data_IF_665284010592
#
_entry.id   IF_665284010592
#
_cell.length_a   1.000
_cell.length_b   1.000
_cell.length_c   1.000
_cell.angle_alpha   90.00
_cell.angle_beta   90.00
_cell.angle_gamma   90.00
#
_symmetry.space_group_name_H-M   'P 1'
#
loop_
_entity.id
_entity.type
_entity.pdbx_description
1 polymer ?
#
# COMPACT_ATOMS: atom_id res chain seq x y z
N UNK A 1 -13.20 -56.52 21.74
CA UNK A 1 -14.39 -55.47 22.40
C UNK A 1 -12.42 -54.72 23.37
N UNK A 2 -12.50 -53.26 22.49
CA UNK A 2 -11.25 -52.77 23.08
C UNK A 2 -11.60 -50.83 22.69
N UNK A 3 -11.83 -50.32 23.71
CA UNK A 3 -11.37 -48.78 23.34
C UNK A 3 -13.14 -47.77 23.29
N UNK A 4 -13.57 -47.25 24.29
CA UNK A 4 -14.07 -46.68 24.41
C UNK A 4 -13.70 -45.76 25.76
N UNK A 5 -13.02 -45.70 25.88
CA UNK A 5 -12.16 -44.92 27.55
C UNK A 5 -11.63 -43.69 26.97
N UNK A 6 -10.81 -43.85 26.42
CA UNK A 6 -9.83 -42.95 25.82
C UNK A 6 -9.97 -41.69 25.41
N UNK A 7 -11.54 -40.97 25.04
CA UNK A 7 -12.35 -40.01 24.51
C UNK A 7 -12.75 -39.26 25.49
N UNK A 8 -12.95 -39.73 26.85
CA UNK A 8 -13.57 -38.83 27.61
C UNK A 8 -12.96 -38.03 28.80
N UNK A 9 -11.51 -38.38 28.81
CA UNK A 9 -10.67 -38.02 29.43
C UNK A 9 -9.98 -36.55 29.02
N UNK A 10 -10.14 -36.64 27.80
CA UNK A 10 -9.25 -35.48 26.86
C UNK A 10 -9.89 -34.24 26.84
N UNK A 11 -11.38 -34.25 27.06
CA UNK A 11 -12.28 -33.36 27.04
C UNK A 11 -13.01 -32.98 28.33
N UNK A 12 -12.67 -33.72 29.34
CA UNK A 12 -12.16 -32.68 30.41
C UNK A 12 -11.50 -32.33 31.20
N UNK A 13 -10.48 -32.31 30.76
CA UNK A 13 -9.15 -31.36 31.24
C UNK A 13 -9.46 -29.90 30.31
N UNK A 14 -10.11 -29.79 29.68
CA UNK A 14 -9.91 -28.72 28.87
C UNK A 14 -11.01 -27.76 29.49
N UNK A 15 -11.78 -27.98 30.23
CA UNK A 15 -13.25 -27.73 31.06
C UNK A 15 -12.80 -26.76 32.15
N UNK A 16 -11.58 -27.47 32.77
CA UNK A 16 -10.58 -26.74 34.02
C UNK A 16 -10.31 -25.26 34.64
N UNK A 17 -9.89 -24.93 33.40
CA UNK A 17 -9.84 -23.38 33.36
C UNK A 17 -10.84 -22.17 32.72
N UNK A 18 -11.67 -21.85 33.07
CA UNK A 18 -11.92 -20.72 32.99
C UNK A 18 -13.17 -20.69 34.57
N UNK A 19 -12.69 -19.73 35.33
CA UNK A 19 -14.17 -18.82 36.03
C UNK A 19 -13.23 -17.91 36.99
N UNK A 20 -12.50 -16.59 36.70
CA UNK A 20 -12.20 -15.61 37.57
C UNK A 20 -12.83 -14.93 36.83
N UNK A 21 -13.88 -14.48 37.46
CA UNK A 21 -14.88 -12.94 36.93
C UNK A 21 -13.68 -11.57 36.69
N UNK A 22 -13.21 -12.06 35.67
CA UNK A 22 -12.85 -10.28 34.80
C UNK A 22 -13.30 -10.28 33.00
N UNK A 23 -13.29 -9.20 33.21
CA UNK A 23 -14.20 -9.05 31.74
C UNK A 23 -13.69 -9.53 30.48
N UNK A 24 -15.14 -10.74 29.87
CA UNK A 24 -15.00 -11.68 29.19
C UNK A 24 -14.00 -11.16 27.71
N UNK A 25 -12.79 -10.62 28.07
CA UNK A 25 -11.61 -10.81 26.71
C UNK A 25 -12.03 -12.20 25.70
N UNK A 26 -12.71 -11.39 24.73
CA UNK A 26 -13.04 -12.47 23.60
C UNK A 26 -11.66 -13.31 22.83
N UNK A 27 -11.62 -14.64 22.54
CA UNK A 27 -10.30 -15.18 22.30
C UNK A 27 -10.57 -15.66 21.01
N UNK A 28 -9.82 -15.52 19.98
CA UNK A 28 -9.97 -15.95 18.69
C UNK A 28 -8.28 -16.71 18.27
N UNK A 29 -8.77 -17.61 17.49
CA UNK A 29 -7.71 -18.11 16.79
C UNK A 29 -6.76 -17.20 15.90
N UNK A 30 -7.50 -16.58 15.17
CA UNK A 30 -6.34 -15.56 14.59
C UNK A 30 -7.47 -13.93 14.70
N UNK A 31 -6.65 -13.18 14.91
CA UNK A 31 -6.70 -11.83 15.14
C UNK A 31 -5.99 -11.22 13.79
N UNK A 32 -6.87 -10.60 12.80
CA UNK A 32 -6.11 -9.16 12.10
C UNK A 32 -6.31 -8.11 12.53
N UNK A 33 -5.32 -6.88 12.72
CA UNK A 33 -5.14 -5.74 12.87
C UNK A 33 -4.96 -4.83 11.13
N UNK A 34 -6.26 -4.69 10.60
CA UNK A 34 -6.15 -3.54 9.16
C UNK A 34 -7.31 -4.26 8.32
N UNK A 35 -7.80 -3.88 7.99
CA UNK A 35 -9.17 -4.61 7.03
C UNK A 35 -8.78 -3.79 5.74
N UNK A 36 -7.48 -4.17 5.47
CA UNK A 36 -6.86 -3.26 3.58
C UNK A 36 -6.53 -4.30 2.62
N UNK A 37 -6.05 -4.36 1.96
CA UNK A 37 -5.60 -5.44 1.18
C UNK A 37 -5.13 -6.63 1.52
N UNK A 38 -4.10 -6.41 2.56
CA UNK A 38 -3.32 -7.23 3.12
C UNK A 38 -4.23 -8.00 3.68
N UNK A 39 -5.44 -7.26 5.13
CA UNK A 39 -6.13 -8.30 6.36
C UNK A 39 -7.12 -8.80 5.78
N UNK A 40 -7.84 -7.95 4.61
CA UNK A 40 -8.68 -8.86 4.08
C UNK A 40 -8.62 -10.56 3.17
N UNK A 41 -7.10 -9.91 2.36
CA UNK A 41 -6.96 -11.34 1.99
C UNK A 41 -6.51 -12.59 2.44
N UNK A 42 -5.55 -12.41 3.79
CA UNK A 42 -5.42 -13.03 4.84
C UNK A 42 -6.66 -13.48 5.50
N UNK A 43 -7.40 -13.10 5.76
CA UNK A 43 -8.61 -13.07 6.81
C UNK A 43 -9.45 -14.27 5.95
N UNK A 44 -9.79 -13.41 4.49
CA UNK A 44 -10.48 -14.72 3.46
C UNK A 44 -9.80 -15.87 3.41
N UNK A 45 -8.78 -16.15 3.91
CA UNK A 45 -7.66 -17.32 3.62
C UNK A 45 -7.99 -18.13 5.12
N UNK A 46 -8.05 -17.17 5.80
CA UNK A 46 -8.11 -18.08 7.78
C UNK A 46 -9.44 -18.41 7.78
N UNK A 47 -10.31 -17.34 7.67
CA UNK A 47 -11.79 -17.85 7.40
C UNK A 47 -12.05 -19.40 6.80
N UNK A 48 -11.56 -19.49 5.34
CA UNK A 48 -11.79 -20.53 4.86
C UNK A 48 -11.59 -22.29 5.19
N UNK A 49 -10.22 -22.08 6.11
CA UNK A 49 -9.77 -23.18 6.78
C UNK A 49 -10.65 -23.33 8.17
N UNK A 50 -10.42 -22.09 8.86
CA UNK A 50 -10.41 -22.13 10.51
C UNK A 50 -12.01 -22.20 10.54
N UNK A 51 -13.21 -22.02 10.17
CA UNK A 51 -14.36 -21.91 10.10
C UNK A 51 -14.83 -20.43 11.29
N UNK A 52 -16.13 -20.28 11.43
CA UNK A 52 -16.80 -19.29 11.67
C UNK A 52 -16.00 -18.70 13.39
N UNK A 53 -16.23 -17.99 13.90
CA UNK A 53 -15.93 -17.71 15.43
C UNK A 53 -14.39 -17.66 15.87
N UNK A 54 -13.69 -18.27 14.88
CA UNK A 54 -11.98 -18.50 14.67
C UNK A 54 -11.23 -17.16 14.34
N UNK A 55 -12.34 -16.41 13.53
CA UNK A 55 -11.22 -15.16 12.75
C UNK A 55 -11.88 -13.98 13.56
N UNK A 56 -11.05 -12.80 13.88
CA UNK A 56 -11.73 -11.67 13.86
C UNK A 56 -10.61 -10.68 13.04
N UNK A 57 -11.28 -9.51 12.56
CA UNK A 57 -10.82 -8.53 12.00
C UNK A 57 -11.06 -6.67 12.12
N UNK A 58 -9.97 -6.49 12.63
CA UNK A 58 -10.27 -4.93 13.11
C UNK A 58 -9.87 -3.72 12.33
N UNK A 59 -10.63 -3.35 11.67
CA UNK A 59 -10.82 -2.18 10.91
C UNK A 59 -12.17 -1.65 10.80
N UNK A 60 -11.92 0.00 11.01
CA UNK A 60 -12.33 1.18 11.26
C UNK A 60 -13.56 1.85 10.01
N UNK A 61 -13.28 1.51 8.88
CA UNK A 61 -13.96 2.05 7.86
C UNK A 61 -14.54 0.62 7.45
N UNK A 62 -15.63 2.10 6.90
CA UNK A 62 -17.08 1.31 6.56
C UNK A 62 -16.94 1.08 4.97
N UNK A 63 -15.73 1.71 4.26
CA UNK A 63 -15.84 1.09 2.70
C UNK A 63 -14.54 1.18 2.86
N UNK A 64 -14.06 -0.07 1.57
CA UNK A 64 -12.59 -0.26 1.14
C UNK A 64 -12.50 -0.01 0.13
N UNK A 65 -11.52 0.76 -0.03
CA UNK A 65 -10.74 1.03 -1.43
C UNK A 65 -9.97 0.80 -1.98
N UNK A 66 -10.09 0.16 -3.85
CA UNK A 66 -8.62 -0.54 -4.50
C UNK A 66 -7.96 1.24 -5.11
N UNK A 67 -7.41 1.63 -4.06
CA UNK A 67 -6.11 2.86 -3.62
C UNK A 67 -5.56 3.13 -5.66
N UNK A 68 -5.14 1.93 -6.29
CA UNK A 68 -4.13 1.45 -7.07
C UNK A 68 -4.83 2.36 -8.28
N UNK A 69 -6.13 2.18 -8.33
CA UNK A 69 -7.44 2.96 -8.93
C UNK A 69 -7.65 4.66 -8.98
N UNK A 70 -6.54 5.37 -8.05
CA UNK A 70 -7.06 6.77 -7.51
C UNK A 70 -5.65 7.30 -8.67
N UNK A 71 -4.81 7.21 -9.01
CA UNK A 71 -4.52 7.56 -10.06
C UNK A 71 -5.53 8.06 -11.51
N UNK A 72 -5.74 6.96 -11.85
CA UNK A 72 -7.33 7.32 -13.33
C UNK A 72 -8.21 7.36 -13.08
N UNK A 73 -8.59 7.88 -11.74
CA UNK A 73 -9.35 8.95 -10.79
C UNK A 73 -9.22 10.25 -11.31
N UNK A 74 -7.95 10.69 -10.84
CA UNK A 74 -7.45 11.76 -10.61
C UNK A 74 -7.05 12.19 -12.49
N UNK A 75 -7.02 11.45 -12.85
CA UNK A 75 -7.04 11.77 -14.57
C UNK A 75 -8.49 11.82 -15.17
N UNK A 76 -9.85 11.26 -14.63
CA UNK A 76 -10.80 11.35 -15.36
C UNK A 76 -11.49 10.11 -16.00
N UNK A 77 -10.02 9.40 -15.71
CA UNK A 77 -10.54 8.09 -16.50
C UNK A 77 -11.45 6.98 -15.68
N UNK A 78 -11.55 6.92 -14.53
CA UNK A 78 -12.20 6.43 -13.50
C UNK A 78 -12.94 7.15 -12.46
N UNK A 79 -13.80 6.92 -12.01
CA UNK A 79 -14.82 7.87 -11.29
C UNK A 79 -14.26 6.74 -9.49
N UNK A 80 -14.56 7.83 -8.56
CA UNK A 80 -13.65 7.45 -7.27
C UNK A 80 -14.87 6.33 -6.65
N UNK A 81 -15.62 5.90 -6.75
CA UNK A 81 -16.89 5.14 -6.55
C UNK A 81 -17.08 3.77 -7.20
N UNK A 82 -16.16 3.72 -8.09
CA UNK A 82 -15.70 2.71 -8.44
C UNK A 82 -14.72 1.38 -7.75
N UNK A 83 -13.88 2.66 -7.61
CA UNK A 83 -12.71 1.99 -6.23
C UNK A 83 -13.25 1.68 -5.51
N UNK A 84 -14.35 2.20 -4.67
CA UNK A 84 -15.13 1.82 -3.56
C UNK A 84 -15.98 0.41 -3.51
N UNK A 85 -16.04 -0.37 -2.44
CA UNK A 85 -16.87 -1.10 -1.73
C UNK A 85 -17.31 -1.27 -0.43
N UNK A 86 -18.39 -1.80 0.03
CA UNK A 86 -18.71 -1.59 1.26
C UNK A 86 -17.54 -2.44 1.98
N UNK A 87 -16.98 -2.31 3.42
CA UNK A 87 -16.33 -3.13 4.28
C UNK A 87 -17.19 -4.28 4.50
N UNK A 88 -18.67 -4.92 4.74
CA UNK A 88 -19.58 -5.68 4.57
C UNK A 88 -19.55 -6.73 3.81
N UNK A 89 -19.06 -6.40 2.18
CA UNK A 89 -19.09 -6.87 1.22
C UNK A 89 -17.52 -7.35 0.74
N UNK A 90 -16.67 -6.77 1.84
CA UNK A 90 -14.94 -6.96 0.72
C UNK A 90 -14.78 -8.15 2.26
N UNK A 91 -15.35 -7.96 3.34
CA UNK A 91 -14.52 -9.01 4.45
C UNK A 91 -15.51 -10.43 4.42
N UNK A 92 -14.98 -11.68 4.89
CA UNK A 92 -15.55 -13.06 4.31
C UNK A 92 -16.71 -13.14 5.38
N UNK A 93 -18.13 -13.61 5.22
CA UNK A 93 -19.10 -13.55 6.12
C UNK A 93 -18.87 -14.46 7.42
N UNK A 94 -18.00 -15.51 7.64
CA UNK A 94 -17.34 -16.08 8.65
C UNK A 94 -16.40 -15.18 9.49
N UNK A 95 -15.88 -14.37 9.13
CA UNK A 95 -15.23 -13.26 9.92
C UNK A 95 -16.21 -12.50 11.03
N UNK A 96 -15.54 -12.45 11.83
CA UNK A 96 -15.98 -11.03 13.05
C UNK A 96 -15.45 -9.77 12.57
N UNK A 97 -15.73 -9.35 12.51
CA UNK A 97 -15.67 -7.59 12.18
C UNK A 97 -15.66 -6.71 13.17
N UNK A 98 -14.94 -6.19 13.91
CA UNK A 98 -14.85 -5.08 14.88
C UNK A 98 -14.30 -3.65 14.13
N UNK A 99 -15.27 -2.94 13.67
CA UNK A 99 -15.57 -1.56 13.36
C UNK A 99 -14.74 -0.46 14.46
N UNK A 100 -13.61 -0.64 14.70
CA UNK A 100 -12.91 0.01 15.53
C UNK A 100 -11.02 0.12 15.35
N UNK A 101 -10.42 0.80 15.86
CA UNK A 101 -9.38 1.27 15.61
C UNK A 101 -8.17 0.17 16.59
N UNK A 102 -7.18 -0.48 16.43
CA UNK A 102 -6.01 -0.68 17.42
C UNK A 102 -5.54 0.19 18.07
N UNK A 103 -5.48 0.44 19.39
CA UNK A 103 -4.93 1.11 20.33
C UNK A 103 -3.61 0.80 20.75
N UNK A 104 -3.69 -0.70 20.83
CA UNK A 104 -2.39 -1.45 21.56
C UNK A 104 -2.25 -2.46 21.27
N UNK A 105 -1.20 -3.04 21.12
CA UNK A 105 -0.51 -4.53 21.04
C UNK A 105 0.09 -4.70 22.32
N UNK A 106 -0.19 -6.03 23.22
CA UNK A 106 0.42 -6.60 24.22
C UNK A 106 1.01 -8.05 23.93
N UNK A 107 1.97 -8.48 23.02
CA UNK A 107 2.19 -9.32 22.47
C UNK A 107 2.72 -10.61 23.75
N UNK A 108 3.44 -10.08 24.52
CA UNK A 108 3.59 -11.23 25.81
C UNK A 108 2.29 -11.95 26.48
N UNK A 109 1.17 -10.95 26.37
CA UNK A 109 -0.17 -11.26 26.72
C UNK A 109 -1.04 -11.73 25.77
N UNK A 110 -0.66 -12.01 24.37
CA UNK A 110 -1.55 -12.24 23.23
C UNK A 110 -2.76 -11.58 23.21
N UNK A 111 -2.45 -10.46 23.28
CA UNK A 111 -3.69 -9.42 23.39
C UNK A 111 -3.73 -8.04 22.57
N UNK A 112 -4.74 -7.49 22.16
CA UNK A 112 -4.61 -5.97 21.29
C UNK A 112 -5.93 -5.59 22.31
N UNK A 113 -5.71 -4.43 22.53
CA UNK A 113 -6.99 -3.39 23.04
C UNK A 113 -7.01 -2.33 21.74
N UNK A 114 -8.54 -2.59 22.10
CA UNK A 114 -9.00 -1.23 20.90
C UNK A 114 -9.54 0.21 21.73
N UNK A 115 -9.83 1.07 20.43
CA UNK A 115 -9.95 2.26 20.83
C UNK A 115 -11.21 2.20 21.73
N UNK A 116 -11.91 1.66 21.83
CA UNK A 116 -13.15 1.42 23.03
C UNK A 116 -12.99 0.90 23.98
N UNK A 117 -11.71 0.67 24.36
CA UNK A 117 -11.35 -0.19 25.52
C UNK A 117 -11.34 -1.66 25.54
N UNK A 118 -12.22 -2.31 24.82
CA UNK A 118 -12.25 -3.77 24.79
C UNK A 118 -10.93 -4.40 24.57
N UNK A 119 -10.92 -5.61 24.52
CA UNK A 119 -9.42 -6.36 24.83
C UNK A 119 -10.19 -7.38 23.91
N UNK A 120 -9.29 -7.81 22.71
CA UNK A 120 -9.40 -9.26 22.32
C UNK A 120 -7.77 -9.96 22.61
N UNK A 121 -8.55 -11.29 22.97
CA UNK A 121 -6.79 -12.32 22.87
C UNK A 121 -6.74 -13.06 21.36
N UNK A 122 -5.40 -13.81 21.50
CA UNK A 122 -5.29 -14.74 20.03
C UNK A 122 -4.28 -15.29 20.44
N UNK A 123 -4.41 -16.82 19.55
CA UNK A 123 -3.06 -17.36 19.20
C UNK A 123 -2.36 -17.12 18.32
N UNK A 124 -2.62 -16.36 17.10
CA UNK A 124 -1.85 -15.95 16.29
C UNK A 124 -2.48 -14.42 15.70
N UNK A 125 -1.30 -13.29 15.20
CA UNK A 125 -1.76 -12.07 15.25
C UNK A 125 -1.19 -11.72 13.91
N UNK A 126 -2.41 -11.03 13.16
CA UNK A 126 -1.57 -10.87 11.59
C UNK A 126 -1.84 -9.12 11.27
N UNK A 127 -0.58 -8.57 11.48
CA UNK A 127 -0.46 -6.92 11.27
C UNK A 127 -0.73 -6.33 10.02
N UNK A 128 -1.47 -5.64 9.68
CA UNK A 128 -2.00 -5.05 8.08
C UNK A 128 -2.46 -3.44 8.16
N UNK A 129 -1.80 -2.71 8.58
CA UNK A 129 -2.58 -1.19 8.75
C UNK A 129 -2.10 -0.71 7.93
N UNK A 130 -1.20 -0.90 7.16
CA UNK A 130 -1.09 -0.26 5.89
C UNK A 130 0.35 1.16 6.35
N UNK A 131 -0.07 2.43 5.80
CA UNK A 131 1.14 3.30 6.02
C UNK A 131 0.02 4.18 6.01
N UNK A 132 0.75 5.29 7.06
CA UNK A 132 0.17 6.49 7.15
C UNK A 132 0.27 7.53 6.69
N UNK A 133 -0.30 9.13 6.13
CA UNK A 133 0.03 9.53 5.32
C UNK A 133 -0.15 11.43 6.17
N UNK A 134 1.35 11.86 6.07
CA UNK A 134 1.11 12.91 6.82
C UNK A 134 1.43 14.04 6.16
N UNK A 135 -0.18 14.45 6.22
CA UNK A 135 -0.54 16.06 5.56
C UNK A 135 0.09 17.26 6.51
N UNK A 136 0.39 16.91 7.55
CA UNK A 136 0.44 18.04 8.55
C UNK A 136 2.20 17.78 8.09
N UNK A 137 3.20 17.50 7.82
CA UNK A 137 4.52 17.42 7.72
C UNK A 137 4.80 18.16 6.72
N UNK A 138 3.87 19.06 6.07
CA UNK A 138 4.26 20.36 4.94
C UNK A 138 3.48 20.86 5.16
N UNK A 139 3.64 22.45 5.89
CA UNK A 139 3.53 23.39 6.42
C UNK A 139 2.42 24.00 5.31
N UNK A 140 1.22 24.55 5.51
CA UNK A 140 -0.11 25.20 4.82
C UNK A 140 -0.01 24.28 3.92
N UNK A 141 -0.28 22.61 3.98
CA UNK A 141 -0.16 21.66 3.15
C UNK A 141 -2.36 21.62 2.96
N UNK A 142 -2.37 21.41 4.21
CA UNK A 142 -3.97 20.67 4.97
C UNK A 142 -5.02 21.75 4.36
N UNK A 143 -4.25 23.26 4.56
CA UNK A 143 -5.08 24.36 3.92
C UNK A 143 -5.18 24.38 2.33
N UNK A 144 -4.48 24.16 2.07
CA UNK A 144 -4.39 24.27 0.99
C UNK A 144 -4.88 23.34 0.04
N UNK A 145 -5.25 22.74 0.59
CA UNK A 145 -5.94 21.48 0.02
C UNK A 145 -7.16 21.72 0.04
N UNK A 146 -8.05 21.98 1.45
CA UNK A 146 -9.45 22.45 1.58
C UNK A 146 -9.67 23.89 0.36
N UNK A 147 -8.81 24.88 0.69
CA UNK A 147 -9.48 26.43 0.17
C UNK A 147 -8.59 26.38 -1.62
N UNK A 148 -7.30 26.06 -2.00
CA UNK A 148 -7.02 25.93 -3.70
C UNK A 148 -7.27 25.25 -3.75
N UNK A 149 -8.16 25.45 -5.24
CA UNK A 149 -8.43 24.17 -6.47
C UNK A 149 -7.39 23.92 -7.10
N UNK A 150 -6.72 24.51 -7.20
CA UNK A 150 -5.13 24.35 -8.38
C UNK A 150 -4.38 23.05 -7.06
N UNK A 151 -4.24 23.00 -6.06
CA UNK A 151 -3.64 22.04 -4.84
C UNK A 151 -4.15 20.73 -4.86
N UNK A 152 -3.76 19.51 -5.20
CA UNK A 152 -4.17 18.42 -5.24
C UNK A 152 -3.34 17.32 -4.96
N UNK A 153 -4.04 16.41 -4.46
CA UNK A 153 -3.14 15.02 -3.55
C UNK A 153 -4.16 13.75 -4.31
N UNK A 154 -3.29 12.91 -4.99
CA UNK A 154 -3.80 11.75 -5.44
C UNK A 154 -3.80 10.29 -4.19
N UNK A 155 -3.50 10.69 -3.16
CA UNK A 155 -3.05 9.95 -1.79
C UNK A 155 -4.37 9.52 -0.68
N UNK A 156 -5.04 10.46 -0.77
CA UNK A 156 -6.51 11.07 -0.23
C UNK A 156 -7.96 10.58 -0.80
N UNK A 157 -8.82 9.85 -0.29
CA UNK A 157 -10.19 9.98 -0.72
C UNK A 157 -10.65 11.11 -1.27
N UNK A 158 -10.89 12.39 -0.64
CA UNK A 158 -11.13 13.38 -0.26
C UNK A 158 -10.74 14.15 -1.37
N UNK A 159 -9.53 14.39 -1.61
CA UNK A 159 -8.35 15.46 -2.45
C UNK A 159 -8.47 14.50 -4.02
N UNK A 160 -8.32 13.22 -3.78
CA UNK A 160 -7.95 12.68 -5.40
C UNK A 160 -9.16 13.31 -6.61
N UNK A 161 -10.27 13.43 -5.69
CA UNK A 161 -11.98 14.09 -6.66
C UNK A 161 -11.53 15.73 -7.22
N UNK A 162 -10.64 16.31 -6.41
CA UNK A 162 -10.17 17.39 -6.96
C UNK A 162 -9.41 17.66 -8.22
N UNK A 163 -8.04 16.61 -8.71
CA UNK A 163 -7.58 16.60 -9.55
C UNK A 163 -7.50 16.69 -10.62
N UNK A 164 -8.75 15.91 -11.32
CA UNK A 164 -9.12 15.73 -12.61
C UNK A 164 -9.68 17.36 -12.57
N UNK A 165 -11.06 17.77 -12.14
CA UNK A 165 -11.39 19.19 -12.37
C UNK A 165 -10.31 20.57 -12.39
N UNK A 166 -9.13 20.47 -11.62
CA UNK A 166 -7.63 21.07 -11.63
C UNK A 166 -7.20 21.35 -12.80
N UNK A 167 -7.01 19.63 -13.64
CA UNK A 167 -6.36 19.73 -14.48
C UNK A 167 -7.25 20.01 -15.65
N UNK A 168 -8.75 19.95 -15.60
CA UNK A 168 -9.72 20.79 -16.40
C UNK A 168 -9.15 22.04 -16.72
N UNK A 169 -9.38 22.93 -15.82
CA UNK A 169 -9.30 23.82 -15.50
C UNK A 169 -8.22 24.66 -15.50
N UNK A 170 -6.95 24.52 -15.67
CA UNK A 170 -5.51 24.64 -15.98
C UNK A 170 -5.39 25.29 -16.97
N UNK A 171 -5.12 26.60 -17.47
CA UNK A 171 -5.38 27.47 -18.47
C UNK A 171 -3.50 27.74 -18.99
N UNK A 172 -2.54 26.74 -17.95
CA UNK A 172 -0.94 27.39 -18.67
C UNK A 172 -0.20 27.70 -17.37
N UNK A 173 0.82 28.25 -17.72
CA UNK A 173 1.87 28.54 -16.02
C UNK A 173 2.96 27.13 -15.83
N UNK A 174 2.80 27.37 -14.37
CA UNK A 174 4.46 26.55 -13.73
C UNK A 174 3.41 25.40 -12.96
N UNK A 175 3.23 23.81 -13.84
CA UNK A 175 2.89 22.89 -13.37
C UNK A 175 3.52 21.74 -12.58
N UNK A 176 3.85 21.63 -11.10
CA UNK A 176 4.55 21.23 -10.18
C UNK A 176 4.06 19.62 -9.40
N UNK A 177 5.07 18.95 -9.62
CA UNK A 177 4.57 17.47 -9.46
C UNK A 177 5.44 17.00 -8.13
N UNK A 178 5.62 16.44 -7.41
CA UNK A 178 5.98 16.28 -5.93
C UNK A 178 6.21 14.70 -5.23
N UNK A 179 7.57 14.73 -4.62
CA UNK A 179 7.86 13.15 -4.01
C UNK A 179 8.67 13.71 -2.54
N UNK A 180 8.21 12.81 -1.91
CA UNK A 180 8.76 13.42 -0.56
C UNK A 180 9.96 12.31 -0.26
N UNK A 181 11.10 13.11 0.77
CA UNK A 181 11.98 12.17 1.26
C UNK A 181 11.47 11.23 2.68
N UNK A 182 10.54 10.28 2.46
CA UNK A 182 9.99 9.27 3.04
C UNK A 182 9.22 8.15 2.40
N UNK A 183 9.39 6.98 2.70
CA UNK A 183 8.74 6.30 2.16
C UNK A 183 7.39 6.23 1.99
N UNK A 184 6.84 6.09 0.46
CA UNK A 184 5.38 6.09 0.15
C UNK A 184 4.79 4.72 -0.34
N UNK A 185 3.54 4.69 -0.42
CA UNK A 185 3.13 3.88 -0.97
C UNK A 185 2.73 3.96 -2.46
N UNK A 186 3.26 3.14 -3.57
CA UNK A 186 3.28 3.47 -4.89
C UNK A 186 4.12 4.58 -5.17
N UNK A 187 5.59 4.59 -5.00
CA UNK A 187 6.32 5.27 -5.58
C UNK A 187 6.23 5.75 -6.86
N UNK A 188 5.85 5.45 -8.11
CA UNK A 188 5.28 5.82 -9.51
C UNK A 188 4.30 6.68 -9.67
N UNK A 189 3.24 6.33 -8.76
CA UNK A 189 2.31 7.24 -8.67
C UNK A 189 2.24 9.07 -8.75
N UNK A 190 3.06 9.40 -7.89
CA UNK A 190 3.42 11.13 -8.80
C UNK A 190 3.58 11.39 -10.06
N UNK A 191 4.32 10.53 -11.05
CA UNK A 191 5.31 10.36 -12.24
C UNK A 191 3.91 9.94 -13.12
N UNK A 192 2.71 9.29 -12.65
CA UNK A 192 1.46 8.73 -13.30
C UNK A 192 0.24 9.84 -13.81
N UNK A 193 0.54 10.55 -12.77
CA UNK A 193 -0.51 11.38 -12.78
C UNK A 193 0.00 12.79 -13.31
N UNK A 194 1.33 12.89 -13.30
CA UNK A 194 1.79 14.20 -14.45
C UNK A 194 1.70 13.75 -15.68
N UNK A 195 1.99 12.56 -15.80
CA UNK A 195 2.13 12.29 -17.86
C UNK A 195 1.12 12.10 -17.70
N UNK A 196 -0.43 11.88 -17.04
CA UNK A 196 -1.61 11.96 -17.86
C UNK A 196 -2.26 13.72 -17.68
N UNK A 197 -1.40 14.17 -17.19
CA UNK A 197 -1.88 15.98 -16.68
C UNK A 197 -1.23 16.37 -18.22
N UNK A 198 0.02 15.97 -18.89
CA UNK A 198 0.73 16.89 -19.61
C UNK A 198 0.08 16.02 -21.28
N UNK A 199 -0.65 14.89 -21.03
CA UNK A 199 -1.47 14.22 -22.46
C UNK A 199 -2.73 15.26 -22.47
N UNK A 200 -3.19 14.75 -21.51
CA UNK A 200 -4.60 15.90 -21.27
C UNK A 200 -4.32 16.79 -21.61
N UNK A 201 -3.31 18.29 -21.27
CA UNK A 201 -3.06 19.86 -21.88
C UNK A 201 -2.74 19.52 -22.85
N UNK A 202 -2.01 18.64 -23.55
CA UNK A 202 -1.45 18.29 -25.17
C UNK A 202 -2.97 18.30 -26.46
N UNK A 203 -3.60 17.30 -25.35
CA UNK A 203 -4.97 17.32 -26.20
C UNK A 203 -5.90 18.81 -26.43
N UNK A 204 -5.83 19.35 -25.09
CA UNK A 204 -6.81 20.77 -25.05
C UNK A 204 -5.62 22.00 -25.45
N UNK A 205 -4.59 21.58 -26.62
CA UNK A 205 -3.69 23.53 -26.62
C UNK A 205 -3.09 23.97 -25.27
N UNK A 206 -3.08 23.22 -24.45
CA UNK A 206 -2.45 24.19 -23.15
C UNK A 206 -1.37 23.72 -22.91
N UNK A 207 -0.99 23.05 -23.35
CA UNK A 207 0.60 22.49 -22.81
C UNK A 207 2.06 23.46 -23.36
N UNK A 208 1.18 23.81 -24.94
CA UNK A 208 2.62 25.08 -25.29
C UNK A 208 2.64 26.16 -23.92
N UNK A 209 1.81 26.33 -23.71
CA UNK A 209 2.03 27.51 -22.42
C UNK A 209 2.44 26.73 -21.19
N UNK A 210 2.67 25.98 -21.12
CA UNK A 210 3.09 25.17 -19.95
C UNK A 210 4.21 24.38 -19.35
N UNK A 211 4.87 25.08 -18.01
CA UNK A 211 6.50 23.88 -17.76
C UNK A 211 5.55 23.09 -16.36
N UNK A 212 5.99 21.83 -16.92
CA UNK A 212 5.68 20.77 -16.09
C UNK A 212 7.14 21.06 -15.47
N UNK A 213 7.39 20.52 -14.02
CA UNK A 213 8.29 20.64 -13.20
C UNK A 213 8.03 19.54 -11.93
N UNK A 214 8.81 17.82 -12.41
CA UNK A 214 9.20 17.11 -11.52
C UNK A 214 10.03 17.52 -10.27
N UNK A 215 9.38 17.99 -9.17
CA UNK A 215 10.26 18.15 -7.63
C UNK A 215 10.37 16.96 -7.41
N UNK A 216 11.27 15.95 -6.89
CA UNK A 216 11.69 14.59 -6.42
C UNK A 216 12.72 14.79 -5.39
N UNK A 217 12.19 14.39 -4.12
CA UNK A 217 13.68 14.24 -3.22
C UNK A 217 14.94 13.20 -3.53
N UNK A 218 14.29 11.87 -4.64
CA UNK A 218 15.21 11.06 -4.94
C UNK A 218 16.31 11.86 -5.39
N UNK A 219 17.51 10.78 -5.66
CA UNK A 219 18.45 11.52 -6.81
C UNK A 219 18.15 10.82 -8.21
N UNK A 220 17.59 9.79 -7.83
CA UNK A 220 16.69 9.11 -9.22
C UNK A 220 15.49 9.69 -9.41
N UNK A 221 15.30 9.16 -10.97
CA UNK A 221 13.67 9.24 -11.21
C UNK A 221 12.80 8.08 -10.49
N UNK A 222 13.63 7.09 -10.61
CA UNK A 222 12.66 5.65 -9.98
C UNK A 222 13.76 4.74 -9.91
N UNK A 223 13.81 3.67 -8.53
CA UNK A 223 14.83 2.91 -7.74
C UNK A 223 15.43 2.04 -9.21
N UNK A 224 14.77 1.00 -9.91
CA UNK A 224 15.05 0.38 -10.52
C UNK A 224 15.56 0.42 -12.39
N UNK A 225 16.62 0.85 -12.21
CA UNK A 225 18.30 1.31 -13.76
C UNK A 225 16.67 1.19 -14.59
N UNK A 226 16.78 -0.44 -15.09
CA UNK A 226 15.61 -0.51 -16.24
C UNK A 226 14.71 0.64 -16.75
N UNK A 227 13.99 0.39 -15.52
CA UNK A 227 12.81 1.39 -15.96
C UNK A 227 12.64 2.72 -15.82
N UNK A 228 13.90 3.21 -14.97
CA UNK A 228 14.57 4.92 -14.55
C UNK A 228 14.89 4.86 -16.17
N UNK A 229 15.87 4.34 -16.57
CA UNK A 229 16.30 4.65 -18.21
C UNK A 229 15.23 4.90 -19.26
N UNK A 230 13.66 3.67 -19.13
CA UNK A 230 12.55 4.39 -19.74
C UNK A 230 12.20 5.53 -19.70
N UNK A 231 11.66 5.87 -18.07
CA UNK A 231 11.37 6.54 -17.94
C UNK A 231 11.64 8.19 -17.98
N UNK A 232 13.17 7.86 -18.17
CA UNK A 232 13.78 9.34 -18.46
C UNK A 232 13.69 9.52 -20.15
N UNK A 233 13.61 8.84 -20.69
CA UNK A 233 13.20 8.54 -22.42
C UNK A 233 11.93 9.53 -22.64
N UNK A 234 10.68 9.03 -21.53
CA UNK A 234 9.30 9.48 -21.49
C UNK A 234 9.48 11.02 -20.94
N UNK A 235 10.01 11.78 -20.06
CA UNK A 235 10.29 12.66 -19.52
C UNK A 235 10.60 13.95 -20.73
N UNK A 236 12.08 13.03 -21.35
CA UNK A 236 12.45 14.08 -22.50
C UNK A 236 11.82 14.28 -24.00
N UNK A 237 11.28 13.11 -24.06
CA UNK A 237 10.38 13.41 -25.04
C UNK A 237 9.08 14.05 -24.57
N UNK A 238 8.25 14.48 -23.56
CA UNK A 238 7.38 15.01 -23.21
C UNK A 238 7.84 16.71 -22.60
N UNK A 239 9.01 16.64 -22.86
CA UNK A 239 9.75 18.24 -22.36
C UNK A 239 9.07 18.26 -20.60
N UNK A 240 9.25 17.43 -19.77
CA UNK A 240 9.06 17.56 -18.19
C UNK A 240 10.63 18.12 -17.91
N UNK A 241 10.88 18.92 -17.10
CA UNK A 241 11.94 19.13 -16.01
C UNK A 241 11.97 18.15 -14.63
N UNK A 242 13.02 17.65 -14.88
CA UNK A 242 12.97 17.03 -13.27
C UNK A 242 14.14 17.42 -12.42
N UNK A 243 13.63 18.27 -11.50
CA UNK A 243 14.80 18.27 -10.64
C UNK A 243 14.62 17.58 -9.22
N UNK A 244 16.16 16.94 -9.31
CA UNK A 244 16.36 15.97 -8.79
C UNK A 244 16.38 16.62 -6.55
N UNK A 245 16.70 15.91 -5.57
CA UNK A 245 17.15 16.64 -4.24
C UNK A 245 15.90 17.30 -3.91
N UNK A 246 14.67 17.49 -4.10
CA UNK A 246 13.83 18.69 -3.85
C UNK A 246 12.76 18.15 -3.05
N UNK A 247 13.28 18.46 -1.81
CA UNK A 247 11.73 17.76 -0.86
C UNK A 247 10.70 19.07 -0.37
N UNK A 248 9.40 18.91 -1.08
CA UNK A 248 8.37 19.95 -0.26
C UNK A 248 8.09 19.82 0.99
N UNK A 249 8.44 21.10 1.71
CA UNK A 249 8.68 21.14 3.25
C UNK A 249 7.42 22.04 3.31
N UNK A 250 6.74 23.24 2.41
CA UNK A 250 5.55 24.35 2.70
C UNK A 250 4.67 24.88 1.67
N UNK A 251 3.78 24.93 1.71
CA UNK A 251 2.76 25.65 0.78
C UNK A 251 2.11 26.74 0.87
N UNK A 252 2.33 27.96 0.57
CA UNK A 252 1.79 29.02 0.59
C UNK A 252 0.77 29.54 -0.29
N UNK A 253 -0.65 29.18 -0.05
CA UNK A 253 -1.63 28.98 -1.01
C UNK A 253 -2.93 30.29 -1.28
N UNK A 254 -2.01 31.28 -0.71
CA UNK A 254 -2.49 32.47 -0.93
C UNK A 254 -1.38 33.88 -1.29
N UNK A 255 0.10 33.33 -1.59
CA UNK A 255 0.85 34.38 -2.69
C UNK A 255 1.03 32.75 -4.39
N UNK A 256 0.44 31.21 -3.78
CA UNK A 256 0.74 30.05 -5.11
C UNK A 256 2.26 30.03 -5.16
N UNK A 257 2.94 29.78 -3.45
CA UNK A 257 4.15 29.46 -3.68
C UNK A 257 4.64 28.02 -2.99
N UNK A 258 5.53 27.04 -3.54
CA UNK A 258 5.57 25.78 -2.76
C UNK A 258 7.17 26.00 -2.51
N UNK A 259 7.94 25.93 -1.18
CA UNK A 259 9.48 25.83 -1.19
C UNK A 259 9.35 24.12 -0.56
N UNK A 260 10.77 24.39 -1.60
CA UNK A 260 11.55 23.08 -1.27
C UNK A 260 13.07 23.13 -0.52
N UNK A 261 13.21 22.06 0.08
CA UNK A 261 14.55 22.17 0.79
C UNK A 261 15.17 21.03 0.13
N UNK A 262 16.28 21.68 -0.44
CA UNK A 262 17.67 21.59 -0.96
C UNK A 262 18.23 20.41 -0.29
N UNK A 263 17.88 18.58 -0.71
CA UNK A 263 18.69 17.84 -0.05
C UNK A 263 20.36 17.15 -0.10
N UNK A 264 20.64 17.96 -1.05
CA UNK A 264 22.36 18.19 -1.91
C UNK A 264 22.72 19.45 -1.02
N UNK A 265 22.36 20.36 -0.33
CA UNK A 265 22.97 21.53 0.11
C UNK A 265 23.40 21.20 1.65
N UNK A 266 24.72 21.22 1.88
CA UNK A 266 24.82 21.36 3.85
C UNK A 266 24.45 22.62 4.42
N UNK A 267 24.19 23.42 3.62
CA UNK A 267 23.60 24.69 4.72
C UNK A 267 22.02 24.38 4.88
N UNK A 268 21.39 23.60 4.01
CA UNK A 268 19.96 23.11 4.30
C UNK A 268 19.23 24.65 3.38
N UNK A 269 19.47 24.74 2.53
CA UNK A 269 19.11 25.60 1.44
C UNK A 269 17.42 25.51 1.01
N UNK A 270 16.72 26.38 0.92
CA UNK A 270 15.45 26.00 0.50
C UNK A 270 15.62 27.02 -0.93
N UNK A 271 14.65 26.13 -1.67
CA UNK A 271 14.01 26.77 -3.28
C UNK A 271 12.55 27.06 -3.14
N UNK A 272 12.03 28.35 -3.55
CA UNK A 272 10.26 28.73 -3.63
C UNK A 272 10.45 28.54 -5.02
N UNK A 273 9.15 27.91 -5.25
CA UNK A 273 8.82 28.30 -6.88
C UNK A 273 7.16 28.60 -6.73
N UNK A 274 6.75 29.59 -7.64
CA UNK A 274 4.98 29.98 -8.03
C UNK A 274 4.66 28.52 -8.63
N UNK A 275 3.82 28.02 -8.41
CA UNK A 275 2.63 27.38 -9.17
C UNK A 275 1.37 27.73 -9.62
N UNK A 276 0.86 27.36 -10.56
CA UNK A 276 -0.34 27.48 -11.09
C UNK A 276 -1.29 26.30 -11.32
N UNK A 277 -0.69 25.40 -10.99
CA UNK A 277 -1.04 23.85 -10.67
C UNK A 277 0.06 23.21 -9.49
N UNK A 278 -0.27 22.25 -8.78
CA UNK A 278 0.48 21.45 -7.93
C UNK A 278 -0.15 20.20 -7.25
N UNK A 279 0.65 19.31 -7.67
CA UNK A 279 0.32 18.23 -7.40
C UNK A 279 1.26 17.38 -5.80
N UNK A 280 0.74 17.05 -4.63
CA UNK A 280 1.51 16.79 -4.01
C UNK A 280 1.39 15.63 -3.57
N UNK A 281 2.88 14.66 -3.25
CA UNK A 281 2.90 12.90 -2.86
C UNK A 281 2.97 13.64 -1.18
N UNK A 282 2.30 13.77 -0.47
CA UNK A 282 2.72 13.74 0.81
C UNK A 282 3.49 12.79 1.43
N UNK A 283 3.83 13.25 2.80
CA UNK A 283 5.36 12.02 3.88
C UNK A 283 4.74 10.99 4.30
N UNK A 284 5.05 10.13 4.18
CA UNK A 284 4.31 8.76 4.87
C UNK A 284 5.34 8.28 5.66
N UNK A 285 4.68 7.43 7.25
CA UNK A 285 5.21 6.84 8.09
C UNK A 285 4.92 5.34 8.21
N UNK A 286 5.24 4.82 9.12
CA UNK A 286 4.74 3.41 9.75
C UNK A 286 3.45 4.71 10.76
N UNK A 287 2.53 3.80 10.89
CA UNK A 287 0.80 3.99 11.46
C UNK A 287 1.42 4.35 13.05
N UNK A 288 0.85 5.35 13.71
CA UNK A 288 1.53 5.80 14.66
C UNK A 288 0.97 4.96 16.22
N UNK A 289 -0.01 3.98 15.89
CA UNK A 289 -0.18 2.88 16.90
C UNK A 289 0.93 1.83 16.81
N UNK A 290 1.47 1.56 15.50
CA UNK A 290 2.97 1.03 15.89
C UNK A 290 3.98 1.75 16.26
N UNK A 291 4.49 2.60 15.57
CA UNK A 291 5.97 3.78 16.03
C UNK A 291 5.52 3.82 17.43
N UNK A 292 4.62 4.14 17.85
CA UNK A 292 4.37 4.58 19.59
C UNK A 292 4.00 3.61 20.30
N UNK A 293 3.97 1.83 19.90
CA UNK A 293 3.97 1.04 20.82
C UNK A 293 5.15 0.64 21.69
N UNK A 294 4.70 0.85 23.15
CA UNK A 294 5.63 0.45 24.65
C UNK A 294 5.93 -1.14 24.25
N UNK A 295 5.34 -1.96 23.39
CA UNK A 295 5.77 -3.44 22.81
C UNK A 295 7.08 -3.36 21.69
N UNK A 296 7.55 -4.30 21.92
CA UNK A 296 8.99 -3.99 20.86
C UNK A 296 8.76 -5.10 19.64
N UNK A 297 7.78 -4.56 19.17
CA UNK A 297 7.50 -5.09 17.61
C UNK A 297 7.35 -4.32 16.66
N UNK A 298 8.33 -3.39 16.83
CA UNK A 298 9.12 -2.36 15.59
C UNK A 298 10.04 -2.32 15.54
N UNK A 299 10.65 -1.80 14.20
CA UNK A 299 12.31 -1.54 14.04
C UNK A 299 12.44 -0.08 14.35
N UNK A 300 13.41 0.69 14.55
CA UNK A 300 14.28 1.88 14.55
C UNK A 300 13.06 2.68 13.49
N UNK A 301 12.56 2.84 12.53
CA UNK A 301 11.72 3.51 11.92
C UNK A 301 10.40 3.26 11.90
N UNK A 302 9.83 2.42 13.06
CA UNK A 302 8.39 2.16 13.69
C UNK A 302 7.66 1.12 12.80
N UNK A 303 8.06 0.68 11.50
CA UNK A 303 7.66 -0.77 11.04
C UNK A 303 7.49 -1.63 11.95
N UNK A 304 6.25 -2.47 11.36
CA UNK A 304 6.63 -3.58 11.86
C UNK A 304 7.96 -4.56 11.78
N UNK A 305 8.70 -5.45 12.29
CA UNK A 305 9.98 -5.64 12.22
C UNK A 305 9.69 -7.55 12.20
N UNK A 306 9.60 -7.43 10.93
CA UNK A 306 9.57 -9.56 10.36
C UNK A 306 10.53 -9.56 9.58
N UNK A 307 10.75 -11.14 9.65
CA UNK A 307 11.45 -11.86 8.05
C UNK A 307 11.26 -11.51 6.77
N UNK A 308 12.16 -10.79 6.06
CA UNK A 308 11.45 -10.66 4.76
C UNK A 308 11.36 -11.48 4.02
N UNK A 309 11.68 -13.06 4.18
CA UNK A 309 11.06 -14.09 3.44
C UNK A 309 9.76 -15.02 4.03
N UNK A 310 9.82 -14.71 5.61
CA UNK A 310 8.90 -15.92 6.18
C UNK A 310 7.50 -14.97 6.21
N UNK A 311 7.63 -13.31 6.60
CA UNK A 311 6.62 -12.21 7.06
C UNK A 311 6.22 -12.79 8.17
N UNK A 312 7.22 -13.73 9.36
CA UNK A 312 7.30 -13.97 10.14
C UNK A 312 7.53 -12.86 11.33
N UNK A 313 7.21 -12.36 12.50
CA UNK A 313 7.85 -11.60 13.34
C UNK A 313 9.16 -11.79 13.65
N UNK A 314 10.27 -11.20 14.03
CA UNK A 314 11.73 -11.56 14.41
C UNK A 314 11.86 -11.99 15.89
N UNK A 315 11.25 -11.26 16.71
CA UNK A 315 11.08 -11.85 17.97
C UNK A 315 9.65 -12.53 18.37
N UNK A 316 8.74 -12.18 17.92
CA UNK A 316 7.52 -13.02 18.71
C UNK A 316 6.85 -14.27 17.20
N UNK A 317 6.72 -15.55 17.90
CA UNK A 317 6.60 -16.34 16.65
C UNK A 317 5.21 -16.63 16.37
N UNK A 318 4.40 -16.32 16.83
CA UNK A 318 3.01 -16.49 16.81
C UNK A 318 2.46 -14.77 16.29
N UNK A 319 3.18 -13.95 15.78
CA UNK A 319 3.13 -12.66 14.80
C UNK A 319 3.63 -12.64 13.71
N UNK A 320 2.93 -12.23 13.02
CA UNK A 320 3.30 -11.57 11.34
C UNK A 320 2.24 -10.84 10.58
N UNK A 321 3.19 -10.10 9.51
CA UNK A 321 2.23 -9.07 8.95
C UNK A 321 3.10 -8.87 7.82
N UNK A 322 2.35 -8.09 6.87
CA UNK A 322 2.04 -7.72 5.80
C UNK A 322 2.08 -6.40 4.97
N UNK A 323 2.64 -6.00 3.79
CA UNK A 323 1.83 -4.79 3.08
C UNK A 323 2.79 -3.80 3.94
N UNK A 324 2.20 -2.95 3.80
CA UNK A 324 3.23 -1.24 3.83
C UNK A 324 3.39 -0.90 5.31
N UNK A 325 3.25 -1.69 6.41
CA UNK A 325 3.50 -1.58 7.87
C UNK A 325 4.61 -2.04 8.01
N UNK A 326 5.11 -3.04 7.26
CA UNK A 326 6.39 -3.68 7.64
C UNK A 326 7.50 -3.07 6.98
N UNK A 327 8.93 -3.52 7.67
CA UNK A 327 10.00 -3.19 7.73
C UNK A 327 10.77 -3.49 6.13
N UNK A 328 9.67 -4.55 5.68
CA UNK A 328 10.13 -5.47 4.46
C UNK A 328 10.48 -4.63 3.24
N UNK A 329 12.05 -4.80 2.94
CA UNK A 329 12.43 -3.82 1.92
C UNK A 329 11.91 -4.17 0.51
N UNK A 330 10.85 -3.89 0.29
CA UNK A 330 10.00 -3.37 -1.00
C UNK A 330 9.23 -2.55 -1.23
N UNK A 331 8.92 -2.26 -2.75
CA UNK A 331 8.47 -1.16 -2.49
C UNK A 331 6.35 -1.14 -2.19
N UNK A 332 5.95 -0.61 -1.49
CA UNK A 332 4.80 -0.60 -1.06
C UNK A 332 3.42 -0.54 -1.69
N UNK A 333 2.84 -1.43 -2.46
CA UNK A 333 2.49 -2.23 -3.76
C UNK A 333 1.53 -2.83 -2.91
N UNK A 334 -0.03 -2.38 -3.92
CA UNK A 334 -1.04 -3.87 -3.77
C UNK A 334 -0.50 -5.24 -4.34
N UNK A 335 0.79 -5.08 -4.94
CA UNK A 335 1.47 -6.10 -6.17
C UNK A 335 2.22 -6.94 -4.97
N UNK A 336 2.50 -6.13 -4.43
CA UNK A 336 3.77 -6.84 -3.41
C UNK A 336 2.68 -7.35 -1.94
N UNK A 337 2.07 -6.89 -1.57
CA UNK A 337 0.95 -7.54 -0.84
C UNK A 337 0.20 -9.10 -1.95
N UNK A 338 0.25 -8.97 -2.93
CA UNK A 338 -0.64 -9.91 -3.76
C UNK A 338 1.11 -11.28 -3.48
N UNK A 339 2.26 -11.13 -3.63
CA UNK A 339 3.37 -11.39 -3.55
C UNK A 339 3.33 -12.79 -1.94
N UNK A 340 3.36 -11.48 -0.84
CA UNK A 340 3.35 -11.62 0.59
C UNK A 340 1.77 -12.74 1.10
N UNK A 341 0.63 -12.53 0.20
CA UNK A 341 -0.43 -12.76 1.05
C UNK A 341 -0.22 -14.42 1.25
N UNK A 342 0.14 -15.04 -0.22
CA UNK A 342 0.40 -16.90 -0.10
C UNK A 342 1.32 -17.08 0.76
N UNK A 343 2.62 -16.18 0.75
CA UNK A 343 3.68 -16.64 1.82
C UNK A 343 3.52 -16.57 3.41
N UNK A 344 2.92 -15.65 4.07
CA UNK A 344 2.62 -15.16 4.95
C UNK A 344 1.36 -16.58 5.43
N UNK A 345 0.05 -16.48 4.75
CA UNK A 345 -0.44 -17.92 5.08
C UNK A 345 0.02 -19.07 5.22
N UNK A 346 1.32 -19.48 4.13
CA UNK A 346 2.00 -20.95 4.48
C UNK A 346 2.65 -20.84 5.81
N UNK A 347 3.61 -19.67 5.97
CA UNK A 347 4.26 -19.39 7.15
C UNK A 347 3.49 -19.84 8.27
N UNK A 348 2.13 -18.88 8.20
CA UNK A 348 1.07 -19.11 9.64
C UNK A 348 0.56 -20.64 9.84
N UNK A 349 0.46 -20.98 8.53
CA UNK A 349 -0.03 -22.43 9.02
C UNK A 349 0.52 -23.27 9.11
N UNK A 350 2.25 -23.28 8.90
CA UNK A 350 2.70 -24.26 9.29
C UNK A 350 3.27 -23.93 10.67
N UNK A 351 3.61 -22.67 11.17
CA UNK A 351 3.67 -22.33 12.88
C UNK A 351 2.20 -22.85 13.22
N UNK A 352 0.54 -22.95 13.48
CA UNK A 352 0.17 -23.79 13.60
C UNK A 352 -0.10 -25.48 13.84
N UNK A 353 1.05 -25.48 12.71
CA UNK A 353 1.02 -27.22 12.82
C UNK A 353 2.64 -27.51 13.24
N UNK A 354 3.42 -26.41 14.51
CA UNK A 354 4.10 -26.58 15.37
C UNK A 354 5.04 -27.09 14.01
N UNK A 355 5.29 -26.48 13.22
CA UNK A 355 6.45 -26.74 12.36
C UNK A 355 7.15 -24.88 11.95
N UNK A 356 8.72 -25.12 11.66
CA UNK A 356 9.35 -24.15 11.45
C UNK A 356 8.80 -23.28 10.25
N UNK A 357 8.70 -21.72 9.61
CA UNK A 357 8.12 -21.42 8.46
C UNK A 357 9.07 -21.48 7.10
N UNK A 358 9.04 -22.00 5.97
CA UNK A 358 9.85 -22.54 4.82
C UNK A 358 9.69 -21.32 3.94
N UNK A 359 8.16 -20.00 4.01
CA UNK A 359 8.35 -19.18 3.00
C UNK A 359 9.50 -18.25 2.43
N UNK A 360 9.02 -18.29 1.16
CA UNK A 360 10.35 -17.65 0.48
C UNK A 360 9.45 -16.40 -0.28
N UNK A 361 9.60 -15.20 0.07
CA UNK A 361 9.21 -13.82 -0.11
C UNK A 361 10.43 -13.67 -1.33
N UNK A 362 10.22 -13.46 -2.42
CA UNK A 362 11.06 -12.68 -3.51
C UNK A 362 11.51 -11.36 -3.60
N UNK A 363 10.29 -10.52 -2.81
CA UNK A 363 10.50 -9.39 -3.24
C UNK A 363 9.43 -8.81 -4.30
N UNK A 364 9.42 -9.27 -4.95
CA UNK A 364 8.00 -9.07 -6.28
C UNK A 364 7.11 -7.98 -5.48
N UNK A 365 7.31 -7.33 -6.06
CA UNK A 365 6.20 -5.75 -6.31
C UNK A 365 6.02 -5.57 -8.19
N UNK A 366 4.98 -4.93 -7.78
CA UNK A 366 4.60 -4.16 -9.73
C UNK A 366 4.45 -2.93 -9.27
N UNK A 367 4.51 -1.73 -10.58
CA UNK A 367 4.29 -0.54 -10.56
C UNK A 367 3.67 -0.58 -12.00
N UNK A 368 2.96 -0.66 -12.38
CA UNK A 368 2.40 -0.52 -13.54
C UNK A 368 2.45 1.20 -14.07
N UNK A 369 3.22 1.66 -14.61
CA UNK A 369 4.09 3.35 -14.84
C UNK A 369 3.05 3.62 -15.86
N UNK A 370 1.82 4.38 -15.69
CA UNK A 370 1.12 4.91 -16.96
C UNK A 370 2.00 6.21 -17.33
N UNK A 371 2.06 6.20 -18.21
CA UNK A 371 2.25 7.45 -19.43
C UNK A 371 2.11 8.59 -19.94
N UNK A 372 0.70 7.77 -20.16
CA UNK A 372 -0.33 8.58 -20.98
C UNK A 372 -1.29 8.25 -21.18
N UNK A 373 -2.82 8.59 -21.74
CA UNK A 373 -4.01 7.90 -21.74
C UNK A 373 -4.24 6.73 -22.41
N UNK A 374 -3.43 5.78 -23.02
CA UNK A 374 -3.05 4.74 -24.06
C UNK A 374 -2.20 4.09 -23.28
N UNK A 375 -1.06 4.66 -22.83
CA UNK A 375 0.45 3.64 -22.66
C UNK A 375 1.03 3.98 -21.39
N UNK A 376 1.70 2.48 -20.65
CA UNK A 376 2.22 1.94 -19.60
C UNK A 376 2.91 1.45 -19.90
N UNK A 377 4.50 1.79 -18.86
CA UNK A 377 5.38 0.85 -18.78
C UNK A 377 4.98 -0.43 -17.47
N UNK A 378 5.48 -1.55 -17.53
CA UNK A 378 5.13 -2.74 -16.70
C UNK A 378 6.19 -3.02 -16.02
N UNK A 379 6.63 -1.92 -14.73
CA UNK A 379 7.53 -2.33 -14.07
C UNK A 379 7.41 -3.51 -13.26
N UNK A 380 8.24 -4.96 -12.82
CA UNK A 380 8.13 -5.17 -11.87
C UNK A 380 9.11 -5.85 -11.50
N UNK A 381 9.77 -6.33 -10.07
CA UNK A 381 10.95 -6.34 -9.78
C UNK A 381 11.63 -6.87 -8.78
N UNK A 382 12.27 -7.94 -7.95
CA UNK A 382 12.22 -8.21 -7.04
C UNK A 382 13.30 -7.20 -5.67
N UNK A 383 13.77 -7.83 -4.46
CA UNK A 383 14.16 -6.64 -3.60
C UNK A 383 15.69 -6.18 -4.25
N UNK A 384 16.05 -6.61 -5.04
CA UNK A 384 17.70 -6.36 -5.44
C UNK A 384 17.23 -5.58 -6.81
N UNK A 385 15.97 -4.82 -6.85
CA UNK A 385 15.34 -4.07 -8.57
C UNK A 385 15.96 -4.78 -9.90
N UNK A 386 15.90 -6.07 -9.36
CA UNK A 386 16.13 -7.20 -10.88
C UNK A 386 14.43 -7.43 -11.31
N UNK A 387 14.38 -6.98 -12.57
CA UNK A 387 13.16 -7.21 -13.18
C UNK A 387 12.86 -8.94 -13.09
N UNK A 388 11.79 -8.62 -12.76
CA UNK A 388 11.13 -10.14 -12.58
C UNK A 388 9.49 -9.82 -13.88
N UNK A 389 9.99 -9.44 -14.78
CA UNK A 389 9.18 -9.62 -15.99
C UNK A 389 7.61 -10.65 -16.04
N UNK A 390 6.48 -10.46 -16.09
CA UNK A 390 5.52 -11.77 -16.25
C UNK A 390 5.02 -12.09 -17.55
N UNK A 391 5.47 -11.10 -18.26
CA UNK A 391 5.42 -11.68 -19.65
C UNK A 391 6.54 -11.28 -20.34
N UNK A 392 7.07 -12.47 -21.71
CA UNK A 392 7.39 -12.36 -22.05
C UNK A 392 8.30 -11.34 -23.71
N UNK A 393 8.09 -9.86 -22.81
CA UNK A 393 7.78 -9.13 -23.90
C UNK A 393 8.81 -7.93 -23.08
N UNK A 394 9.64 -6.90 -23.61
CA UNK A 394 10.16 -6.29 -22.83
C UNK A 394 8.83 -4.72 -22.27
N UNK A 395 9.18 -5.06 -21.13
CA UNK A 395 7.69 -4.43 -20.28
C UNK A 395 8.53 -2.99 -20.17
N UNK A 396 9.67 -2.70 -20.15
CA UNK A 396 10.10 -1.58 -19.99
C UNK A 396 9.88 -0.51 -21.16
N UNK A 397 9.16 -0.92 -22.19
CA UNK A 397 8.51 -0.11 -23.09
C UNK A 397 7.26 -0.04 -23.17
N UNK A 398 6.62 1.36 -23.72
CA UNK A 398 5.58 1.98 -23.42
C UNK A 398 4.37 1.01 -24.31
N UNK A 399 3.36 0.26 -23.82
CA UNK A 399 2.42 -0.59 -24.62
C UNK A 399 0.61 -0.22 -23.67
N UNK A 400 0.05 0.08 -24.64
CA UNK A 400 -1.14 -0.35 -24.76
C UNK A 400 -1.83 -0.90 -24.04
N UNK A 401 -1.70 -2.68 -24.12
CA UNK A 401 -1.52 -3.74 -23.64
C UNK A 401 -1.81 -3.44 -22.20
N UNK A 402 -0.72 -2.88 -21.89
CA UNK A 402 -0.06 -2.68 -20.32
C UNK A 402 -1.20 -2.00 -19.79
N UNK A 403 -1.73 -0.57 -20.56
CA UNK A 403 -2.88 0.03 -20.13
C UNK A 403 -3.89 -0.16 -19.64
N UNK A 404 -4.19 -1.47 -21.04
CA UNK A 404 -5.79 -1.97 -19.98
C UNK A 404 -5.54 -2.67 -19.18
N UNK A 405 -4.33 -3.54 -19.12
CA UNK A 405 -4.13 -4.35 -18.17
C UNK A 405 -4.56 -4.00 -16.93
N UNK A 406 -3.62 -2.23 -16.45
CA UNK A 406 -3.93 -1.83 -15.75
C UNK A 406 -5.45 -1.19 -15.44
N UNK A 407 -5.90 -0.48 -16.44
CA UNK A 407 -7.36 -0.15 -16.55
C UNK A 407 -8.48 -0.91 -16.42
N UNK A 408 -8.02 -2.08 -16.76
CA UNK A 408 -9.71 -3.01 -16.94
C UNK A 408 -9.75 -4.32 -16.18
N UNK A 409 -8.53 -4.78 -16.16
CA UNK A 409 -8.12 -6.08 -15.72
C UNK A 409 -7.79 -6.41 -14.31
N UNK A 410 -6.76 -5.28 -13.87
CA UNK A 410 -6.43 -5.21 -12.67
C UNK A 410 -7.23 -4.79 -11.62
N UNK A 411 -8.33 -4.35 -11.46
CA UNK A 411 -9.43 -4.41 -10.99
C UNK A 411 -9.74 -5.21 -10.61
N UNK A 412 -10.49 -6.01 -11.80
CA UNK A 412 -11.41 -7.09 -11.33
C UNK A 412 -10.65 -8.61 -10.61
N UNK A 413 -9.10 -8.39 -10.75
CA UNK A 413 -8.46 -9.28 -10.39
C UNK A 413 -8.20 -9.38 -8.82
N UNK A 414 -7.95 -7.90 -8.41
CA UNK A 414 -7.76 -6.96 -7.05
C UNK A 414 -9.55 -7.37 -6.53
N UNK A 415 -10.48 -7.55 -6.75
CA UNK A 415 -12.02 -7.83 -5.95
C UNK A 415 -12.05 -9.11 -5.75
N UNK A 416 -11.92 -9.53 -7.20
CA UNK A 416 -12.44 -11.07 -6.99
C UNK A 416 -11.59 -11.90 -6.73
N UNK A 417 -10.41 -11.70 -6.90
CA UNK A 417 -9.01 -12.98 -6.47
C UNK A 417 -8.34 -12.68 -5.23
N UNK A 418 -7.52 -10.89 -5.33
CA UNK A 418 -6.71 -11.25 -4.06
C UNK A 418 -7.75 -10.89 -2.83
N UNK A 419 -8.19 -10.33 -2.79
CA UNK A 419 -9.28 -9.64 -1.62
C UNK A 419 -9.54 -11.15 -1.17
N UNK A 420 -10.35 -12.24 -2.09
CA UNK A 420 -10.65 -13.22 -1.54
C UNK A 420 -9.87 -13.79 -1.36
N UNK A 421 -8.30 -14.01 -1.43
CA UNK A 421 -7.35 -14.68 -0.95
C UNK A 421 -6.87 -15.80 -2.08
N UNK A 422 -7.59 -15.91 -2.88
CA UNK A 422 -7.18 -16.55 -4.31
C UNK A 422 -5.93 -16.31 -5.00
N UNK A 423 -5.70 -15.28 -5.23
CA UNK A 423 -4.65 -14.43 -5.92
C UNK A 423 -3.22 -14.45 -4.88
N UNK A 424 -2.04 -14.86 -5.84
CA UNK A 424 -0.71 -15.19 -4.94
C UNK A 424 0.30 -14.32 -5.36
N UNK A 425 -0.17 -13.52 -6.69
CA UNK A 425 1.67 -13.21 -7.40
C UNK A 425 1.55 -13.67 -8.13
N UNK A 426 1.87 -13.02 -9.46
CA UNK A 426 1.93 -14.10 -10.46
C UNK A 426 3.28 -14.55 -11.07
N UNK A 427 3.94 -15.35 -10.30
CA UNK A 427 4.93 -16.03 -10.56
C UNK A 427 4.58 -17.19 -11.06
N UNK A 428 3.43 -18.31 -10.54
CA UNK A 428 3.27 -19.32 -11.62
C UNK A 428 2.79 -19.03 -13.12
N UNK A 429 2.42 -17.55 -13.39
CA UNK A 429 2.02 -17.37 -14.77
C UNK A 429 3.43 -16.70 -15.56
N UNK A 430 4.30 -16.46 -14.43
CA UNK A 430 5.27 -15.83 -15.15
C UNK A 430 6.03 -16.91 -15.74
N UNK A 431 6.22 -18.55 -14.85
CA UNK A 431 7.07 -19.71 -15.23
C UNK A 431 5.92 -19.90 -16.17
N UNK A 432 4.86 -19.85 -16.12
CA UNK A 432 4.40 -20.37 -18.08
C UNK A 432 4.58 -19.74 -18.64
N UNK A 433 4.63 -18.45 -19.13
CA UNK A 433 4.85 -17.56 -19.91
C UNK A 433 5.86 -17.68 -20.50
N UNK A 434 7.31 -18.06 -19.86
CA UNK A 434 8.77 -18.13 -19.85
C UNK A 434 9.03 -19.64 -20.14
N UNK A 435 7.88 -20.14 -20.02
CA UNK A 435 8.49 -21.59 -20.90
C UNK A 435 9.65 -22.37 -19.54
N UNK A 436 8.82 -21.50 -17.95
CA UNK A 436 9.87 -22.56 -16.75
C UNK A 436 11.46 -21.84 -16.86
N UNK A 437 11.97 -21.44 -17.48
CA UNK A 437 13.16 -20.88 -17.75
C UNK A 437 13.11 -19.30 -16.97
N UNK A 438 11.45 -18.92 -16.18
CA UNK A 438 12.09 -17.64 -15.38
C UNK A 438 11.94 -18.11 -13.88
N UNK A 439 12.88 -16.87 -13.20
CA UNK A 439 12.83 -17.55 -11.84
C UNK A 439 11.64 -17.37 -11.46
#
# INVERSE_FOLDING_TARGET
MSSRAGRSLFVQLVRKYSNTAGSDVKHYKVVVAGGGTGGCSVAARACRALGAGNVAVIEPAEYHYYQPMWTLVGAGIKRVDQSAMPMSEVLPKKCDHHKQRVSEFDPDKNTVTLNNGQKLSYDYLVIALGIQINLDKVDGLIEALKVDPTVCCNYVRDTVVKTYPAIQNFKGGQAIFTFPNTPIKCAGAPQKIMYLADDYWRKHGVRDKTEILYNTSLGVIFGVKKYAESLLKVVEKKNIKVNFKRNLVAVDHSKKMATFKLLDSESGEEETYKYDFLHVAPPMSAPDTLKNSTSPITDAAGFLDVKKETLQHNKYPNIFGLGDCTNVPTAKTAAAVAGQNKILYRSLTQVMAGQSPDGQYDGYTSCPLITGYHSCILAEFDFNGQPLETFPIDQGKERRTMFHLKKDIMPEMYWRMLLSGRWGGPKPYRKMMHLGMSR
#
